data_IF_196097766584
#
_entry.id   IF_196097766584
#
_cell.length_a   1.000
_cell.length_b   1.000
_cell.length_c   1.000
_cell.angle_alpha   90.00
_cell.angle_beta   90.00
_cell.angle_gamma   90.00
#
_symmetry.space_group_name_H-M   'P 1'
#
loop_
_entity.id
_entity.type
_entity.pdbx_description
1 polymer ?
#
# COMPACT_ATOMS: atom_id res chain seq x y z
N UNK A 1 -9.15 -6.74 -15.06
CA UNK A 1 -7.57 -7.18 -13.89
C UNK A 1 -6.42 -7.83 -14.30
N UNK A 2 -5.28 -7.04 -14.14
CA UNK A 2 -3.99 -7.58 -14.55
C UNK A 2 -3.22 -8.19 -12.76
N UNK A 3 -3.08 -9.20 -13.19
CA UNK A 3 -2.38 -10.38 -12.51
C UNK A 3 -0.78 -10.75 -12.31
N UNK A 4 -0.08 -10.26 -11.55
CA UNK A 4 1.17 -10.51 -10.99
C UNK A 4 1.83 -11.13 -10.25
N UNK A 5 1.51 -12.69 -10.43
CA UNK A 5 2.32 -13.69 -9.16
C UNK A 5 3.07 -13.31 -8.65
N UNK A 6 4.06 -12.69 -8.38
CA UNK A 6 5.62 -12.42 -8.21
C UNK A 6 6.51 -13.81 -7.98
N UNK A 7 6.63 -13.49 -6.72
CA UNK A 7 8.01 -15.06 -6.40
C UNK A 7 7.50 -15.92 -5.24
N UNK A 8 8.28 -16.75 -4.91
CA UNK A 8 8.48 -17.84 -3.70
C UNK A 8 6.92 -18.24 -4.11
N UNK A 9 5.92 -18.05 -3.01
CA UNK A 9 5.12 -18.93 -3.07
C UNK A 9 3.62 -17.94 -3.42
N UNK A 10 4.16 -17.02 -3.98
CA UNK A 10 3.27 -16.22 -5.18
C UNK A 10 3.28 -16.49 -5.93
N UNK A 11 3.12 -17.17 -7.22
CA UNK A 11 1.96 -18.35 -8.41
C UNK A 11 0.85 -19.03 -7.25
N UNK A 12 1.26 -19.94 -6.12
CA UNK A 12 0.59 -20.57 -5.61
C UNK A 12 -0.63 -20.05 -4.89
N UNK A 13 -0.18 -18.87 -3.91
CA UNK A 13 -1.17 -18.50 -3.53
C UNK A 13 -2.25 -17.24 -4.48
N UNK A 14 -2.10 -17.23 -5.75
CA UNK A 14 -2.37 -16.26 -6.94
C UNK A 14 -2.92 -17.36 -7.33
N UNK A 15 -2.93 -18.41 -8.06
CA UNK A 15 -4.10 -19.44 -8.16
C UNK A 15 -4.95 -19.84 -7.12
N UNK A 16 -4.92 -19.79 -5.97
CA UNK A 16 -5.91 -19.89 -4.75
C UNK A 16 -6.84 -18.70 -4.85
N UNK A 17 -6.21 -17.18 -5.10
CA UNK A 17 -7.55 -16.34 -5.20
C UNK A 17 -7.90 -16.04 -6.58
N UNK A 18 -6.99 -17.00 -7.45
CA UNK A 18 -7.81 -16.70 -9.09
C UNK A 18 -9.01 -17.28 -9.06
N UNK A 19 -8.75 -18.46 -8.30
CA UNK A 19 -10.33 -19.84 -8.39
C UNK A 19 -10.99 -19.13 -7.30
N UNK A 20 -11.17 -18.66 -6.58
CA UNK A 20 -12.17 -17.63 -5.87
C UNK A 20 -12.70 -16.70 -6.04
N UNK A 21 -11.88 -16.08 -7.13
CA UNK A 21 -12.08 -14.65 -8.01
C UNK A 21 -13.28 -15.41 -9.28
N UNK A 22 -13.08 -16.25 -9.80
CA UNK A 22 -13.51 -16.83 -11.01
C UNK A 22 -14.68 -17.14 -10.65
N UNK A 23 -14.96 -18.26 -9.35
CA UNK A 23 -15.94 -18.63 -8.95
C UNK A 23 -16.98 -17.38 -8.42
N UNK A 24 -16.55 -16.46 -7.81
CA UNK A 24 -17.58 -15.22 -7.80
C UNK A 24 -17.71 -14.28 -8.74
N UNK A 25 -17.07 -14.66 -9.96
CA UNK A 25 -16.97 -13.84 -11.21
C UNK A 25 -18.48 -14.63 -11.80
N UNK A 26 -18.84 -16.27 -12.13
CA UNK A 26 -19.26 -16.46 -12.21
C UNK A 26 -21.05 -16.49 -11.39
N UNK A 27 -20.32 -16.84 -10.41
CA UNK A 27 -21.82 -16.75 -9.30
C UNK A 27 -22.40 -15.22 -9.63
N UNK A 28 -21.82 -13.99 -10.13
CA UNK A 28 -22.41 -12.88 -9.75
C UNK A 28 -22.19 -11.75 -11.00
N UNK A 29 -22.10 -12.62 -11.99
CA UNK A 29 -21.98 -11.98 -13.43
C UNK A 29 -21.41 -11.10 -13.84
N UNK A 30 -19.87 -10.58 -12.78
CA UNK A 30 -19.15 -9.69 -12.93
C UNK A 30 -18.04 -9.66 -14.48
N UNK A 31 -18.42 -10.13 -15.26
CA UNK A 31 -17.85 -10.34 -16.24
C UNK A 31 -16.53 -9.59 -16.46
N UNK A 32 -15.48 -10.36 -15.76
CA UNK A 32 -13.93 -9.87 -15.62
C UNK A 32 -13.52 -10.41 -16.48
N UNK A 33 -12.28 -9.43 -16.92
CA UNK A 33 -11.25 -10.11 -18.04
C UNK A 33 -9.96 -10.20 -17.09
N UNK A 34 -9.28 -11.23 -16.84
CA UNK A 34 -8.47 -11.73 -16.20
C UNK A 34 -6.74 -12.03 -17.13
N UNK A 35 -5.87 -11.36 -17.04
CA UNK A 35 -4.56 -11.15 -17.64
C UNK A 35 -3.58 -11.21 -16.88
N UNK A 36 -2.59 -12.07 -17.45
CA UNK A 36 -1.44 -12.41 -15.84
C UNK A 36 -0.32 -12.15 -16.89
N UNK A 37 0.53 -11.34 -16.14
CA UNK A 37 2.08 -11.04 -16.44
C UNK A 37 2.78 -11.14 -15.01
N UNK A 38 4.46 -11.74 -16.25
CA UNK A 38 5.61 -12.11 -15.00
C UNK A 38 6.02 -10.75 -14.71
N UNK A 39 6.56 -10.68 -13.41
CA UNK A 39 7.40 -10.17 -12.55
C UNK A 39 8.32 -10.64 -11.98
N UNK A 40 9.24 -9.99 -10.89
CA UNK A 40 10.34 -10.45 -10.18
C UNK A 40 11.18 -11.06 -10.68
N UNK A 41 11.69 -12.30 -9.84
CA UNK A 41 12.78 -13.18 -10.34
C UNK A 41 12.46 -14.42 -11.75
N UNK A 42 11.56 -14.05 -12.02
CA UNK A 42 11.15 -14.85 -13.38
C UNK A 42 11.24 -14.05 -14.70
N UNK A 43 10.74 -12.61 -14.46
CA UNK A 43 10.95 -11.60 -15.26
C UNK A 43 12.31 -11.67 -15.44
N UNK A 44 13.32 -10.92 -14.09
CA UNK A 44 14.40 -10.97 -14.49
C UNK A 44 15.45 -11.49 -15.08
N UNK A 45 14.59 -13.25 -15.38
CA UNK A 45 15.82 -14.36 -16.08
C UNK A 45 15.36 -13.87 -17.52
N UNK A 46 14.50 -13.63 -17.66
CA UNK A 46 13.33 -13.60 -18.84
C UNK A 46 13.55 -12.41 -20.08
N UNK A 47 13.91 -11.40 -18.91
CA UNK A 47 13.89 -9.73 -20.09
C UNK A 47 14.56 -9.04 -18.53
N UNK A 48 15.87 -9.19 -17.95
CA UNK A 48 16.65 -8.69 -17.20
C UNK A 48 16.16 -7.54 -16.22
N UNK A 49 14.82 -7.68 -16.17
CA UNK A 49 14.51 -6.98 -15.28
C UNK A 49 13.24 -7.32 -14.45
N UNK A 50 13.19 -6.98 -13.10
CA UNK A 50 12.27 -8.02 -12.06
C UNK A 50 10.91 -7.07 -12.71
N UNK A 51 10.61 -5.55 -13.15
CA UNK A 51 9.32 -5.17 -13.22
C UNK A 51 9.69 -4.76 -14.81
N UNK A 52 9.37 -5.79 -15.66
CA UNK A 52 9.30 -5.10 -17.07
C UNK A 52 8.41 -3.65 -17.56
N UNK A 53 8.79 -2.94 -18.05
CA UNK A 53 7.94 -1.36 -18.52
C UNK A 53 6.82 -1.84 -19.58
N UNK A 54 6.66 -2.80 -19.94
CA UNK A 54 5.03 -3.16 -20.98
C UNK A 54 4.09 -3.45 -19.34
N UNK A 55 4.76 -4.57 -18.43
CA UNK A 55 3.57 -4.46 -16.92
C UNK A 55 3.01 -2.81 -16.54
N UNK A 56 4.14 -2.26 -16.38
CA UNK A 56 3.94 -0.69 -15.76
C UNK A 56 3.38 0.43 -16.52
N UNK A 57 3.50 0.01 -18.03
CA UNK A 57 2.53 0.59 -18.96
C UNK A 57 1.02 -0.07 -19.09
N UNK A 58 1.03 -1.30 -18.48
CA UNK A 58 -0.55 -2.02 -18.42
C UNK A 58 -0.99 -1.77 -17.53
N UNK A 59 -0.65 -1.19 -16.15
CA UNK A 59 -1.60 -0.73 -15.09
C UNK A 59 -2.69 0.32 -14.88
N UNK A 60 -1.99 1.60 -16.06
CA UNK A 60 -3.05 2.44 -16.05
C UNK A 60 -4.46 1.90 -16.90
N UNK A 61 -4.26 0.97 -17.69
CA UNK A 61 -5.50 0.47 -18.98
C UNK A 61 -6.30 -0.42 -18.37
N UNK A 62 -6.04 -0.97 -16.63
CA UNK A 62 -6.68 -1.63 -15.91
C UNK A 62 -7.72 -1.17 -14.88
N UNK A 63 -9.02 -2.08 -14.36
CA UNK A 63 -9.18 -1.67 -13.29
C UNK A 63 -9.05 -1.77 -11.89
N UNK A 64 -7.93 -3.00 -11.63
CA UNK A 64 -7.51 -3.50 -11.09
C UNK A 64 -5.77 -4.26 -10.90
N UNK A 65 -5.61 -4.39 -10.22
CA UNK A 65 -4.40 -5.05 -10.28
C UNK A 65 -4.07 -6.07 -9.20
N UNK A 66 -3.71 -7.41 -9.27
CA UNK A 66 -3.65 -8.44 -8.36
C UNK A 66 -2.01 -8.80 -8.07
N UNK A 67 -1.76 -8.29 -6.89
CA UNK A 67 -0.25 -8.30 -6.95
C UNK A 67 0.33 -9.12 -6.32
N UNK A 68 0.65 -10.38 -5.87
CA UNK A 68 1.57 -11.56 -5.34
C UNK A 68 3.04 -11.08 -4.39
N UNK A 69 3.43 -11.75 -3.57
CA UNK A 69 4.49 -11.33 -2.82
C UNK A 69 5.55 -11.35 -3.98
N UNK A 70 6.86 -10.67 -3.28
CA UNK A 70 7.59 -10.34 -4.04
C UNK A 70 9.44 -10.98 -3.41
N UNK A 71 10.07 -11.76 -3.52
CA UNK A 71 11.41 -11.53 -2.84
C UNK A 71 12.67 -10.48 -3.08
N UNK A 72 12.15 -9.19 -2.67
CA UNK A 72 12.47 -8.23 -3.42
C UNK A 72 14.35 -7.99 -2.24
N UNK A 73 14.32 -8.70 -1.10
CA UNK A 73 16.14 -9.27 -0.51
C UNK A 73 16.84 -9.21 -1.42
N UNK A 74 16.15 -11.19 -2.49
CA UNK A 74 17.35 -11.68 -3.31
C UNK A 74 17.37 -10.75 -5.20
N UNK A 75 16.64 -9.56 -4.95
CA UNK A 75 17.17 -9.15 -6.06
C UNK A 75 18.42 -8.14 -5.97
N UNK A 76 18.39 -8.56 -7.52
CA UNK A 76 20.38 -7.49 -7.72
C UNK A 76 19.62 -6.24 -7.66
N UNK A 77 20.67 -5.00 -7.46
CA UNK A 77 20.86 -3.71 -7.57
C UNK A 77 19.92 -3.74 -8.66
N UNK A 78 19.61 -2.43 -8.33
CA UNK A 78 18.37 -1.32 -9.98
C UNK A 78 19.28 -1.27 -10.79
N UNK A 79 20.58 -1.08 -10.71
CA UNK A 79 21.67 -1.38 -11.87
C UNK A 79 21.39 -2.24 -13.29
N UNK A 80 21.23 -3.71 -11.83
CA UNK A 80 21.61 -4.66 -12.82
C UNK A 80 19.55 -5.17 -13.10
N UNK A 81 18.54 -4.34 -12.74
CA UNK A 81 17.51 -4.70 -13.39
C UNK A 81 16.80 -5.22 -12.04
N UNK A 82 17.12 -5.01 -10.70
CA UNK A 82 16.49 -5.33 -9.54
C UNK A 82 15.72 -3.93 -9.13
N UNK A 83 14.30 -4.34 -9.38
CA UNK A 83 13.30 -3.26 -9.06
C UNK A 83 12.55 -3.64 -8.03
N UNK A 84 11.54 -2.82 -6.81
CA UNK A 84 10.70 -4.10 -5.87
C UNK A 84 9.49 -3.70 -6.66
N UNK A 85 8.87 -4.47 -7.01
CA UNK A 85 7.34 -4.42 -8.04
C UNK A 85 6.33 -3.47 -6.61
N UNK A 86 6.51 -3.74 -5.78
CA UNK A 86 5.45 -2.95 -4.46
C UNK A 86 5.51 -1.65 -4.62
N UNK A 87 7.09 -1.29 -4.34
CA UNK A 87 7.53 -0.34 -3.82
C UNK A 87 7.46 1.08 -5.31
N UNK A 88 7.99 0.54 -6.51
CA UNK A 88 7.79 1.22 -7.45
C UNK A 88 6.02 1.43 -7.75
N UNK A 89 5.19 0.54 -7.73
CA UNK A 89 4.07 0.67 -7.94
C UNK A 89 3.45 1.90 -7.66
N UNK A 90 3.18 1.89 -5.84
CA UNK A 90 3.19 2.84 -4.84
C UNK A 90 3.80 4.30 -5.21
N UNK A 91 4.74 4.34 -5.94
CA UNK A 91 5.29 5.91 -6.39
C UNK A 91 5.10 6.31 -7.16
N UNK A 92 4.83 5.37 -8.31
CA UNK A 92 5.00 5.72 -9.70
C UNK A 92 3.21 6.17 -10.05
N UNK A 93 2.42 5.11 -9.35
CA UNK A 93 0.69 5.73 -9.88
C UNK A 93 0.17 6.36 -8.03
N UNK A 94 1.20 6.65 -7.41
CA UNK A 94 1.00 7.57 -5.94
C UNK A 94 -0.47 6.89 -5.34
N UNK A 95 0.01 5.51 -5.29
CA UNK A 95 -1.05 4.62 -4.14
C UNK A 95 -1.19 5.31 -2.85
N UNK A 96 -1.70 6.02 -2.29
CA UNK A 96 -1.35 6.87 -1.38
C UNK A 96 -2.60 6.36 -0.03
N UNK A 97 -3.25 5.41 -0.42
CA UNK A 97 -3.97 4.89 0.83
C UNK A 97 -4.29 3.21 0.74
N UNK A 98 -3.33 2.62 1.68
CA UNK A 98 -3.33 1.38 1.91
C UNK A 98 -4.61 0.99 2.80
N UNK A 99 -6.05 0.38 2.31
CA UNK A 99 -6.80 0.29 3.01
C UNK A 99 -6.86 -1.53 3.54
N UNK A 100 -6.99 -1.54 4.52
CA UNK A 100 -6.95 -2.70 5.35
C UNK A 100 -8.23 -3.37 6.05
N UNK A 101 -8.97 -4.03 5.70
CA UNK A 101 -10.17 -4.19 6.72
C UNK A 101 -9.52 -5.51 7.46
N UNK A 102 -10.13 -5.29 8.53
CA UNK A 102 -9.99 -6.08 9.38
C UNK A 102 -10.79 -6.66 10.53
N UNK A 103 -11.26 -7.62 10.01
CA UNK A 103 -12.90 -8.65 10.82
C UNK A 103 -12.32 -9.61 11.85
N UNK A 104 -12.28 -9.48 13.15
CA UNK A 104 -11.89 -10.42 13.71
C UNK A 104 -13.34 -11.96 13.87
N UNK A 105 -12.31 -12.76 13.86
CA UNK A 105 -12.95 -14.36 14.24
C UNK A 105 -12.86 -14.40 16.27
N UNK A 106 -13.88 -14.11 17.13
CA UNK A 106 -13.73 -14.19 18.30
C UNK A 106 -12.93 -16.01 18.68
N UNK A 107 -13.40 -16.93 17.92
CA UNK A 107 -12.92 -18.12 18.43
C UNK A 107 -11.47 -18.23 18.19
N UNK A 108 -10.90 -17.56 16.95
CA UNK A 108 -9.46 -17.39 16.75
C UNK A 108 -8.53 -16.14 17.53
N UNK A 109 -9.25 -14.83 17.72
CA UNK A 109 -8.42 -14.08 18.11
C UNK A 109 -7.93 -13.61 19.49
N UNK A 110 -6.36 -13.65 20.07
CA UNK A 110 -6.47 -13.26 20.78
C UNK A 110 -7.30 -11.97 21.94
N UNK A 111 -7.50 -11.62 21.36
CA UNK A 111 -8.44 -10.58 22.55
C UNK A 111 -9.98 -11.17 22.49
N UNK A 112 -10.55 -11.72 22.01
CA UNK A 112 -11.92 -12.77 21.87
C UNK A 112 -12.89 -11.76 21.95
N UNK A 113 -12.86 -10.72 21.30
CA UNK A 113 -14.02 -9.93 21.13
C UNK A 113 -14.27 -9.08 19.69
N UNK A 114 -15.56 -9.28 19.17
CA UNK A 114 -16.02 -9.42 17.98
C UNK A 114 -15.05 -7.73 17.87
N UNK A 115 -14.75 -7.36 16.46
CA UNK A 115 -14.11 -6.52 15.93
C UNK A 115 -14.14 -6.09 14.04
N UNK A 116 -15.05 -4.86 14.10
CA UNK A 116 -15.10 -4.61 12.57
C UNK A 116 -14.50 -3.02 12.83
N UNK A 117 -13.32 -3.27 11.62
CA UNK A 117 -12.68 -1.80 11.67
C UNK A 117 -11.90 -1.70 9.94
N UNK A 118 -11.45 -0.64 9.83
CA UNK A 118 -11.09 -0.95 8.24
C UNK A 118 -9.56 0.38 9.04
N UNK A 119 -8.57 -0.01 8.58
CA UNK A 119 -7.41 0.95 8.40
C UNK A 119 -7.13 1.75 7.74
N UNK A 120 -6.96 2.74 7.71
CA UNK A 120 -6.99 3.46 6.14
C UNK A 120 -5.44 3.94 6.71
N UNK A 121 -4.17 4.23 5.83
CA UNK A 121 -2.99 4.10 6.43
C UNK A 121 -2.42 5.28 5.04
N UNK A 122 -1.46 6.17 5.35
CA UNK A 122 -1.14 7.11 4.17
C UNK A 122 0.21 6.12 3.98
N UNK A 123 0.83 6.05 2.43
CA UNK A 123 1.14 4.88 2.21
C UNK A 123 2.72 5.01 0.98
N UNK A 124 2.83 6.36 0.97
CA UNK A 124 3.66 7.35 0.29
C UNK A 124 4.63 8.31 1.28
N UNK A 125 4.43 8.59 2.69
CA UNK A 125 5.48 9.31 3.26
C UNK A 125 5.39 8.42 4.36
N UNK A 126 6.25 8.95 5.42
CA UNK A 126 6.22 8.25 6.61
C UNK A 126 7.89 8.14 7.14
N UNK A 127 8.43 7.27 7.13
CA UNK A 127 9.89 7.00 7.33
C UNK A 127 10.34 6.33 6.06
N UNK A 128 10.28 5.89 5.14
CA UNK A 128 10.35 5.96 3.57
C UNK A 128 11.31 6.84 3.37
N UNK A 129 13.43 6.81 3.89
CA UNK A 129 13.92 7.13 3.76
C UNK A 129 14.14 7.54 1.90
N UNK A 130 13.75 6.54 1.22
CA UNK A 130 14.28 6.90 -0.48
C UNK A 130 13.67 7.85 -0.50
N UNK A 131 12.59 8.57 -0.39
CA UNK A 131 11.85 9.50 -0.67
C UNK A 131 11.54 10.49 -0.43
N UNK A 132 11.89 10.94 1.51
CA UNK A 132 11.40 11.63 1.95
C UNK A 132 12.08 13.03 2.10
N UNK A 133 13.16 13.11 1.24
CA UNK A 133 14.76 13.85 1.19
C UNK A 133 14.57 14.44 -0.14
N UNK A 134 14.63 15.68 -0.75
CA UNK A 134 14.76 15.96 -1.96
C UNK A 134 16.29 15.52 -2.37
N UNK A 135 17.00 15.51 -1.75
CA UNK A 135 18.66 15.66 -1.65
C UNK A 135 19.16 14.45 -1.09
N UNK A 136 19.84 13.72 -1.06
CA UNK A 136 20.46 12.68 -0.20
C UNK A 136 19.25 11.24 0.34
N UNK A 137 19.24 10.82 1.44
CA UNK A 137 18.84 9.98 2.30
C UNK A 137 17.51 10.64 3.39
N UNK A 138 16.28 10.16 3.95
CA UNK A 138 16.17 10.39 4.99
C UNK A 138 16.64 9.40 6.34
N UNK A 139 17.71 8.78 5.91
CA UNK A 139 18.32 7.58 6.80
C UNK A 139 19.83 8.02 6.70
N UNK A 140 20.18 8.47 8.13
CA UNK A 140 21.70 8.27 8.00
C UNK A 140 22.40 8.26 9.27
N UNK A 141 23.67 8.05 9.50
CA UNK A 141 24.82 7.10 10.80
C UNK A 141 25.74 8.58 10.56
N UNK A 142 25.39 9.60 11.62
CA UNK A 142 26.46 10.63 12.37
C UNK A 142 27.56 10.23 12.81
N UNK A 143 27.45 8.69 13.05
CA UNK A 143 28.58 8.08 14.14
C UNK A 143 28.15 6.49 13.82
N UNK A 144 29.24 5.37 14.17
CA UNK A 144 28.34 3.82 13.82
C UNK A 144 27.71 3.64 15.29
N UNK A 145 27.33 3.97 15.82
CA UNK A 145 26.88 3.66 17.11
C UNK A 145 25.39 4.42 16.73
N UNK A 146 25.36 5.35 16.26
CA UNK A 146 23.52 5.76 16.26
C UNK A 146 23.50 6.61 14.71
N UNK A 147 22.18 5.59 14.41
CA UNK A 147 21.22 6.01 13.26
C UNK A 147 19.88 7.31 13.58
N UNK A 148 19.93 7.75 12.75
CA UNK A 148 18.66 9.11 12.30
C UNK A 148 17.47 8.69 11.05
N UNK A 149 17.02 8.70 12.00
CA UNK A 149 15.92 8.53 10.50
C UNK A 149 14.61 10.15 10.49
N UNK A 150 14.22 10.52 9.15
CA UNK A 150 13.42 11.77 9.11
C UNK A 150 12.38 11.27 8.99
N UNK A 151 10.92 11.43 9.20
CA UNK A 151 9.50 11.50 9.09
C UNK A 151 9.35 12.52 8.23
N UNK A 152 8.99 11.83 7.37
CA UNK A 152 8.03 12.77 6.49
C UNK A 152 6.42 13.31 6.83
N UNK A 153 5.66 14.68 6.80
CA UNK A 153 4.36 14.57 7.12
C UNK A 153 4.05 15.74 6.22
N UNK A 154 3.17 15.63 5.36
CA UNK A 154 2.70 16.67 4.40
C UNK A 154 1.12 17.37 4.41
N UNK A 155 0.88 18.06 4.69
CA UNK A 155 -0.68 18.56 4.61
C UNK A 155 -1.29 17.74 3.48
N UNK A 156 -1.24 18.09 1.95
CA UNK A 156 -1.76 17.25 0.82
C UNK A 156 -2.01 15.58 0.84
N UNK A 157 -0.93 15.12 1.67
CA UNK A 157 -0.67 13.84 1.63
C UNK A 157 -2.34 13.35 3.15
N UNK A 158 -1.71 13.99 4.32
CA UNK A 158 -2.49 13.88 5.99
C UNK A 158 -4.15 14.35 4.80
N UNK A 159 -4.18 15.40 4.03
CA UNK A 159 -5.90 15.70 3.47
C UNK A 159 -6.47 14.51 3.01
N UNK A 160 -5.60 14.35 1.73
CA UNK A 160 -5.93 12.84 0.98
C UNK A 160 -6.40 11.87 1.91
N UNK A 161 -5.48 11.54 2.54
CA UNK A 161 -5.84 9.73 3.37
C UNK A 161 -6.69 10.15 4.51
N UNK A 162 -6.63 11.33 5.01
CA UNK A 162 -8.41 11.42 5.55
C UNK A 162 -9.54 11.49 5.16
N UNK A 163 -9.73 12.19 3.54
CA UNK A 163 -10.50 12.55 2.97
C UNK A 163 -11.39 10.73 2.10
N UNK A 164 -9.81 9.94 2.11
CA UNK A 164 -10.38 8.55 1.46
C UNK A 164 -10.79 7.50 2.89
N UNK A 165 -10.45 8.05 4.25
CA UNK A 165 -10.81 7.20 5.65
C UNK A 165 -12.37 7.59 6.00
N UNK A 166 -12.79 9.32 5.74
CA UNK A 166 -14.23 9.63 5.95
C UNK A 166 -14.93 9.37 4.68
N UNK A 167 -14.93 8.96 3.12
CA UNK A 167 -15.43 8.56 2.26
C UNK A 167 -15.46 7.28 2.87
N UNK A 168 -15.46 6.42 2.88
CA UNK A 168 -15.20 5.37 3.73
C UNK A 168 -16.16 4.60 4.64
N UNK A 169 -16.26 5.74 5.47
CA UNK A 169 -16.84 5.56 6.61
C UNK A 169 -18.44 5.89 6.62
N UNK A 170 -18.93 6.58 5.57
CA UNK A 170 -20.04 7.21 4.95
C UNK A 170 -20.73 5.86 4.79
N UNK A 171 -20.09 4.68 4.27
CA UNK A 171 -20.86 3.59 3.97
C UNK A 171 -20.56 2.46 5.11
N UNK A 172 -20.31 2.81 6.23
CA UNK A 172 -20.29 2.11 7.29
C UNK A 172 -20.79 2.56 8.63
N UNK A 173 -19.94 3.05 9.33
CA UNK A 173 -20.90 3.82 10.64
C UNK A 173 -20.50 5.14 11.24
N UNK A 174 -20.22 5.73 10.01
CA UNK A 174 -20.11 7.50 10.31
C UNK A 174 -18.83 7.39 11.22
N UNK A 175 -17.93 6.78 11.24
CA UNK A 175 -17.20 7.10 12.75
C UNK A 175 -15.64 6.51 12.00
N UNK A 176 -14.36 8.12 12.34
CA UNK A 176 -13.47 8.00 11.85
C UNK A 176 -12.55 7.92 13.26
N UNK A 177 -11.48 7.86 13.70
CA UNK A 177 -10.62 7.56 14.79
C UNK A 177 -9.21 7.82 13.68
N UNK A 178 -8.40 9.11 13.88
CA UNK A 178 -7.56 9.67 14.11
C UNK A 178 -6.46 9.20 14.57
N UNK A 179 -5.18 8.55 14.49
CA UNK A 179 -4.71 7.78 15.08
C UNK A 179 -3.33 8.51 15.19
N UNK A 180 -2.77 9.05 16.37
CA UNK A 180 -1.25 10.19 16.20
C UNK A 180 -1.16 10.42 17.38
N UNK A 181 0.37 11.25 17.56
CA UNK A 181 1.21 11.68 18.44
C UNK A 181 1.21 12.80 18.75
N UNK A 182 0.64 13.85 18.59
CA UNK A 182 0.40 15.27 18.46
C UNK A 182 0.54 15.41 19.75
N UNK A 183 0.53 15.02 20.78
CA UNK A 183 0.59 15.47 22.31
C UNK A 183 2.01 15.53 22.58
N UNK A 184 2.85 14.79 21.90
CA UNK A 184 4.70 15.50 21.50
C UNK A 184 5.05 15.30 20.09
N UNK A 185 4.70 15.10 19.14
CA UNK A 185 4.71 15.34 17.94
C UNK A 185 4.21 16.91 17.48
N UNK A 186 3.99 17.52 18.04
CA UNK A 186 3.43 19.14 17.91
C UNK A 186 3.60 19.49 16.73
N UNK A 187 4.75 19.02 15.86
CA UNK A 187 4.88 19.44 14.64
C UNK A 187 3.71 18.74 13.17
N UNK A 188 4.84 17.67 13.31
CA UNK A 188 4.26 16.70 12.20
C UNK A 188 2.80 16.04 12.47
N UNK A 189 2.93 15.61 13.95
CA UNK A 189 1.38 15.24 13.92
C UNK A 189 0.22 15.90 14.10
N UNK A 190 0.79 17.07 14.54
CA UNK A 190 0.34 18.19 15.19
C UNK A 190 -0.63 18.73 13.63
N UNK A 191 0.33 18.66 12.34
CA UNK A 191 -0.01 18.58 11.58
C UNK A 191 -1.08 17.96 10.36
N UNK A 192 -0.71 16.67 11.20
CA UNK A 192 -1.94 15.92 10.54
C UNK A 192 -2.92 15.59 11.14
N UNK A 193 -3.03 15.97 12.76
CA UNK A 193 -4.18 16.18 13.55
C UNK A 193 -5.61 17.23 12.78
N UNK A 194 -4.44 18.89 12.41
CA UNK A 194 -5.24 19.45 11.82
C UNK A 194 -5.76 19.31 10.56
N UNK A 195 -4.88 18.58 9.34
CA UNK A 195 -5.61 18.50 8.31
C UNK A 195 -7.14 17.51 7.73
N UNK A 196 -7.54 16.62 9.14
CA UNK A 196 -7.78 15.59 9.82
C UNK A 196 -9.13 16.53 10.14
N UNK A 197 -8.95 17.50 11.07
CA UNK A 197 -10.10 17.85 11.29
C UNK A 197 -10.78 19.12 10.31
N UNK A 198 -9.91 19.30 9.29
CA UNK A 198 -10.55 20.44 8.10
C UNK A 198 -11.64 19.74 7.43
N UNK A 199 -10.48 18.21 7.17
CA UNK A 199 -11.55 17.20 6.45
C UNK A 199 -13.06 16.79 7.11
N UNK A 200 -12.53 16.64 8.20
CA UNK A 200 -13.66 16.24 9.45
C UNK A 200 -15.13 16.97 8.84
N UNK A 201 -14.66 19.03 8.87
CA UNK A 201 -15.85 19.65 8.99
C UNK A 201 -16.70 19.71 7.31
N UNK A 202 -15.94 18.69 6.20
CA UNK A 202 -16.98 18.60 4.84
C UNK A 202 -17.56 17.28 5.28
N UNK A 203 -17.66 16.63 6.28
CA UNK A 203 -18.13 15.10 6.93
C UNK A 203 -19.26 15.48 7.92
N UNK A 204 -20.03 16.16 7.79
CA UNK A 204 -20.89 16.31 9.31
C UNK A 204 -21.79 15.07 9.50
N UNK A 205 -22.02 14.07 9.18
CA UNK A 205 -22.43 13.27 9.30
C UNK A 205 -21.54 11.66 9.68
#
# INVERSE_FOLDING_TARGET
ILVLPGDGIGPEITAATLSVLETADRKFGLGLRIESADIGLKALQAQGTTLPEAVMARVPEVDGVILGPVSHYDYPSREKGGINPSGELRVKFNLYANIRPCLSRPELSILRKPMDLVVVRENTEGFYSDRNMFAGSGEFMPDPDLALSVRKISAAASERVARAAFRLARGRRCRVTAVHKANVLKLSDGLFLREVRKVAAEFPD
#
